data_IF_821901294216
#
_entry.id   IF_821901294216
#
_cell.length_a   1.000
_cell.length_b   1.000
_cell.length_c   1.000
_cell.angle_alpha   90.00
_cell.angle_beta   90.00
_cell.angle_gamma   90.00
#
_symmetry.space_group_name_H-M   'P 1'
#
loop_
_entity.id
_entity.type
_entity.pdbx_description
1 polymer ?
#
# COMPACT_ATOMS: atom_id res chain seq x y z
N UNK A 1 -35.11 -21.03 -26.65
CA UNK A 1 -35.02 -21.20 -25.35
C UNK A 1 -35.94 -20.23 -24.48
N UNK A 2 -35.93 -21.16 -23.00
CA UNK A 2 -37.16 -21.02 -22.39
C UNK A 2 -36.72 -19.86 -21.03
N UNK A 3 -37.29 -19.10 -20.54
CA UNK A 3 -37.18 -17.99 -19.42
C UNK A 3 -36.09 -18.75 -18.78
N UNK A 4 -36.84 -19.63 -17.92
CA UNK A 4 -35.75 -21.11 -16.90
C UNK A 4 -34.83 -21.28 -17.55
N UNK A 5 -34.37 -21.73 -18.72
CA UNK A 5 -33.12 -22.11 -19.29
C UNK A 5 -32.54 -20.27 -19.41
N UNK A 6 -33.19 -19.34 -19.16
CA UNK A 6 -31.76 -17.93 -19.26
C UNK A 6 -31.93 -17.82 -17.96
N UNK A 7 -32.67 -17.38 -17.27
CA UNK A 7 -32.52 -17.53 -15.31
C UNK A 7 -31.27 -18.77 -14.96
N UNK A 8 -30.92 -19.71 -15.55
CA UNK A 8 -30.17 -20.97 -14.91
C UNK A 8 -28.83 -20.32 -15.70
N UNK A 9 -28.97 -19.79 -16.73
CA UNK A 9 -27.72 -19.11 -17.36
C UNK A 9 -27.39 -17.93 -16.41
N UNK A 10 -27.78 -17.03 -16.50
CA UNK A 10 -27.68 -16.23 -15.80
C UNK A 10 -27.00 -16.34 -14.06
N UNK A 11 -27.81 -17.05 -13.81
CA UNK A 11 -26.98 -17.64 -12.23
C UNK A 11 -26.06 -17.99 -12.26
N UNK A 12 -25.77 -18.91 -12.96
CA UNK A 12 -24.40 -19.20 -13.74
C UNK A 12 -23.07 -18.29 -13.68
N UNK A 13 -23.65 -17.45 -14.71
CA UNK A 13 -23.03 -16.67 -15.38
C UNK A 13 -22.26 -15.78 -13.55
N UNK A 14 -23.40 -15.09 -12.61
CA UNK A 14 -22.89 -14.49 -11.29
C UNK A 14 -22.36 -15.09 -10.43
N UNK A 15 -22.89 -16.44 -10.47
CA UNK A 15 -21.45 -17.51 -9.67
C UNK A 15 -20.01 -17.36 -10.12
N UNK A 16 -20.04 -17.31 -11.19
CA UNK A 16 -18.73 -17.32 -11.82
C UNK A 16 -17.95 -16.00 -12.02
N UNK A 17 -18.68 -15.02 -11.82
CA UNK A 17 -18.30 -13.44 -11.92
C UNK A 17 -17.87 -13.48 -10.10
N UNK A 18 -18.65 -14.22 -9.54
CA UNK A 18 -18.34 -13.73 -8.15
C UNK A 18 -17.06 -14.75 -7.77
N UNK A 19 -16.86 -15.44 -8.08
CA UNK A 19 -15.62 -16.44 -8.00
C UNK A 19 -14.31 -16.03 -8.45
N UNK A 20 -14.42 -15.06 -9.85
CA UNK A 20 -13.46 -14.32 -10.27
C UNK A 20 -13.13 -13.32 -9.46
N UNK A 21 -13.82 -12.49 -8.65
CA UNK A 21 -14.13 -11.22 -7.91
C UNK A 21 -13.43 -12.00 -6.75
N UNK A 22 -14.03 -12.90 -5.93
CA UNK A 22 -13.15 -13.19 -4.97
C UNK A 22 -11.61 -13.81 -5.27
N UNK A 23 -11.28 -14.39 -6.00
CA UNK A 23 -9.78 -14.72 -6.38
C UNK A 23 -8.97 -13.68 -6.73
N UNK A 24 -9.80 -12.76 -7.46
CA UNK A 24 -8.38 -11.48 -7.52
C UNK A 24 -8.39 -10.28 -6.18
N UNK A 25 -9.90 -10.53 -5.73
CA UNK A 25 -9.49 -9.59 -4.05
C UNK A 25 -8.36 -10.16 -3.31
N UNK A 26 -8.23 -11.26 -3.21
CA UNK A 26 -7.37 -12.35 -2.84
C UNK A 26 -6.01 -11.66 -3.03
N UNK A 27 -5.45 -12.11 -4.22
CA UNK A 27 -4.38 -11.67 -5.38
C UNK A 27 -3.91 -10.26 -4.89
N UNK A 28 -5.35 -9.48 -4.81
CA UNK A 28 -4.93 -7.87 -4.34
C UNK A 28 -4.27 -7.91 -2.89
N UNK A 29 -5.10 -8.40 -1.97
CA UNK A 29 -4.78 -8.66 -0.73
C UNK A 29 -2.79 -8.89 -0.91
N UNK A 30 -2.78 -9.79 -0.87
CA UNK A 30 -1.45 -10.39 -1.07
C UNK A 30 -0.28 -9.39 -1.45
N UNK A 31 -1.18 -8.70 -2.79
CA UNK A 31 -0.44 -7.67 -3.41
C UNK A 31 -0.07 -6.26 -2.64
N UNK A 32 -1.02 -5.98 -1.79
CA UNK A 32 -1.36 -4.88 -0.41
C UNK A 32 -0.21 -5.09 0.30
N UNK A 33 -0.27 -6.87 0.87
CA UNK A 33 0.94 -7.05 2.03
C UNK A 33 2.32 -7.23 1.66
N UNK A 34 2.33 -7.30 0.32
CA UNK A 34 4.15 -7.17 -0.15
C UNK A 34 4.39 -5.92 -0.41
N UNK A 35 3.42 -4.73 -0.51
CA UNK A 35 3.93 -3.14 -0.70
C UNK A 35 3.64 -2.80 0.87
N UNK A 36 3.31 -3.15 1.57
CA UNK A 36 3.20 -2.59 2.72
C UNK A 36 4.29 -1.72 2.99
N UNK A 37 5.66 -2.44 3.60
CA UNK A 37 6.80 -2.17 3.81
C UNK A 37 7.69 -1.22 3.01
N UNK A 38 6.86 -1.44 2.01
CA UNK A 38 7.41 -0.01 0.68
C UNK A 38 6.36 0.98 1.13
N UNK A 39 5.40 1.39 1.31
CA UNK A 39 4.62 1.92 1.65
C UNK A 39 5.23 3.24 2.70
N UNK A 40 5.35 2.33 3.63
CA UNK A 40 6.64 3.03 5.07
C UNK A 40 8.05 4.01 4.51
N UNK A 41 8.50 3.18 4.09
CA UNK A 41 9.75 3.55 3.48
C UNK A 41 9.78 4.49 2.56
N UNK A 42 8.70 4.44 1.55
CA UNK A 42 8.25 5.42 0.67
C UNK A 42 7.88 7.24 1.33
N UNK A 43 6.98 7.04 2.85
CA UNK A 43 6.88 7.99 3.49
C UNK A 43 7.89 8.49 4.08
N UNK A 44 8.34 8.01 4.75
CA UNK A 44 9.88 8.16 5.21
C UNK A 44 11.04 9.35 4.37
N UNK A 45 11.59 8.52 2.94
CA UNK A 45 12.12 8.70 1.84
C UNK A 45 11.50 10.14 1.24
N UNK A 46 10.18 10.58 1.57
CA UNK A 46 9.06 11.84 0.89
C UNK A 46 9.43 13.14 1.96
N UNK A 47 9.29 12.84 3.17
CA UNK A 47 9.53 13.52 4.02
C UNK A 47 10.92 13.76 4.55
N UNK A 48 11.63 12.75 4.28
CA UNK A 48 13.50 13.27 4.50
C UNK A 48 13.65 14.51 3.26
N UNK A 49 13.00 14.16 2.08
CA UNK A 49 12.89 14.98 0.61
C UNK A 49 12.03 16.47 0.69
N UNK A 50 10.91 16.21 1.63
CA UNK A 50 10.98 17.26 2.24
C UNK A 50 11.27 18.26 3.26
N UNK A 51 12.27 17.93 3.80
CA UNK A 51 13.01 18.57 4.85
C UNK A 51 14.36 19.18 3.94
N UNK A 52 14.98 18.06 2.73
CA UNK A 52 15.80 18.35 2.71
C UNK A 52 15.43 20.00 1.08
N UNK A 53 14.22 20.13 0.88
CA UNK A 53 14.21 21.05 0.33
C UNK A 53 13.41 22.37 1.02
N UNK A 54 13.21 22.33 2.19
CA UNK A 54 13.15 23.23 2.92
C UNK A 54 14.46 23.86 3.66
N UNK A 55 15.35 23.06 3.80
CA UNK A 55 16.28 23.95 4.25
C UNK A 55 17.88 23.84 3.43
N UNK A 56 17.64 23.13 1.97
CA UNK A 56 18.45 23.54 1.26
C UNK A 56 18.13 23.84 -0.69
N UNK A 57 16.70 23.87 -0.81
CA UNK A 57 16.25 24.15 -1.91
C UNK A 57 16.29 22.88 -2.48
N UNK A 58 15.76 22.45 -4.04
CA UNK A 58 15.99 21.92 -4.99
C UNK A 58 17.35 21.86 -5.47
N UNK A 59 18.50 22.05 -5.27
CA UNK A 59 19.55 22.10 -5.14
C UNK A 59 20.11 22.41 -7.02
N UNK A 60 19.01 21.98 -7.96
CA UNK A 60 19.08 22.07 -8.98
C UNK A 60 18.96 23.43 -9.71
N UNK A 61 18.00 24.49 -8.92
CA UNK A 61 18.04 26.00 -9.48
C UNK A 61 18.99 26.75 -8.87
N UNK A 62 20.45 26.54 -8.22
CA UNK A 62 21.32 27.12 -7.89
C UNK A 62 22.07 27.62 -9.27
N UNK A 63 21.36 27.41 -10.24
CA UNK A 63 21.68 27.41 -11.99
C UNK A 63 21.39 29.19 -12.37
N UNK A 64 19.92 29.92 -11.86
CA UNK A 64 19.62 31.08 -12.33
C UNK A 64 21.10 32.26 -11.86
N UNK A 65 21.76 32.38 -12.82
CA UNK A 65 23.04 33.28 -12.94
C UNK A 65 22.38 34.58 -12.56
N UNK A 66 23.47 34.94 -11.61
CA UNK A 66 22.48 36.42 -10.66
C UNK A 66 22.47 37.29 -12.45
N UNK A 67 21.13 38.06 -12.67
CA UNK A 67 21.18 38.40 -13.05
C UNK A 67 21.99 40.01 -12.60
N UNK A 68 23.06 40.12 -12.87
CA UNK A 68 24.58 41.22 -12.91
C UNK A 68 23.24 42.33 -13.54
N UNK A 69 23.05 43.49 -12.10
CA UNK A 69 22.55 45.38 -12.68
C UNK A 69 21.10 44.95 -12.91
N UNK A 70 20.14 44.94 -11.51
CA UNK A 70 19.23 46.36 -11.54
C UNK A 70 19.26 47.20 -10.35
N UNK A 71 20.20 48.39 -10.44
CA UNK A 71 19.67 49.40 -9.16
C UNK A 71 18.66 49.90 -8.98
N UNK A 72 18.19 49.28 -7.62
CA UNK A 72 16.76 49.58 -7.19
C UNK A 72 16.58 48.07 -6.09
N UNK A 73 16.25 49.02 -5.25
CA UNK A 73 16.25 48.50 -3.66
C UNK A 73 15.20 47.20 -3.76
N UNK A 74 15.56 45.81 -3.45
CA UNK A 74 15.40 44.73 -3.16
C UNK A 74 14.88 44.01 -2.18
N UNK A 75 13.44 44.27 -2.31
CA UNK A 75 13.72 42.68 -1.21
C UNK A 75 13.94 41.71 -1.34
N UNK A 76 14.81 41.23 0.08
CA UNK A 76 15.15 40.14 -0.02
C UNK A 76 13.46 38.81 0.17
N UNK A 77 13.52 37.69 -1.09
CA UNK A 77 12.39 37.14 -0.83
C UNK A 77 12.72 36.48 0.46
N UNK A 78 12.23 36.23 1.12
CA UNK A 78 12.04 35.36 2.47
C UNK A 78 10.58 34.28 1.95
N UNK A 79 10.81 34.07 1.18
CA UNK A 79 9.64 32.92 0.71
C UNK A 79 10.58 31.39 -0.41
N UNK A 80 10.19 30.80 0.33
CA UNK A 80 10.26 29.29 -0.68
C UNK A 80 9.91 29.84 -2.51
N UNK A 81 10.50 29.56 -2.96
CA UNK A 81 10.40 29.18 -4.72
C UNK A 81 9.24 28.63 -5.02
N UNK A 82 7.88 28.84 -6.07
CA UNK A 82 6.71 28.42 -6.20
C UNK A 82 7.25 27.06 -6.59
N UNK A 83 8.13 26.54 -7.26
CA UNK A 83 8.13 25.25 -7.70
C UNK A 83 9.08 24.74 -6.78
N UNK A 84 9.60 24.98 -5.36
CA UNK A 84 9.75 24.68 -3.99
C UNK A 84 8.67 24.03 -3.75
N UNK A 85 7.86 24.61 -3.31
CA UNK A 85 6.30 24.82 -2.83
C UNK A 85 5.80 23.56 -3.38
N UNK A 86 5.47 24.13 -4.95
CA UNK A 86 4.41 22.83 -5.57
C UNK A 86 5.26 21.45 -5.57
N UNK A 87 6.72 21.35 -5.62
CA UNK A 87 7.26 20.11 -5.38
C UNK A 87 6.64 19.09 -3.74
N UNK A 88 6.79 20.27 -2.87
CA UNK A 88 6.67 19.91 -1.24
C UNK A 88 5.38 19.44 -1.51
N UNK A 89 3.94 19.97 -1.80
CA UNK A 89 2.70 19.63 -1.79
C UNK A 89 2.57 18.86 -2.61
N UNK A 90 3.23 18.38 -3.87
CA UNK A 90 2.82 17.08 -4.47
C UNK A 90 3.60 15.60 -3.57
N UNK A 91 4.45 16.29 -2.88
CA UNK A 91 5.07 14.79 -1.90
C UNK A 91 4.27 14.38 -0.84
N UNK A 92 3.58 15.44 -0.34
CA UNK A 92 2.39 15.49 0.64
C UNK A 92 1.18 14.80 0.69
N UNK A 93 0.99 15.51 -0.58
CA UNK A 93 -0.21 14.39 -1.10
C UNK A 93 0.29 13.52 -1.68
N UNK A 94 1.18 12.58 -2.19
CA UNK A 94 1.47 11.55 -2.05
C UNK A 94 1.64 10.96 -0.50
N UNK A 95 1.88 11.36 0.25
CA UNK A 95 1.77 10.74 1.72
C UNK A 95 0.83 10.83 1.75
N UNK A 96 -0.30 11.42 1.64
CA UNK A 96 -1.67 11.10 2.20
C UNK A 96 -2.02 10.08 1.51
N UNK A 97 -2.04 9.69 0.42
CA UNK A 97 -2.12 8.66 -0.23
C UNK A 97 -1.76 7.29 -0.01
N UNK A 98 -0.75 7.33 0.14
CA UNK A 98 0.29 6.14 1.02
C UNK A 98 -0.36 5.98 2.51
N UNK A 99 -0.88 6.71 3.28
CA UNK A 99 -1.06 6.53 4.43
C UNK A 99 -2.01 6.12 4.99
N UNK A 100 -3.46 6.42 3.93
CA UNK A 100 -4.62 5.76 3.72
C UNK A 100 -4.33 4.35 3.44
N UNK A 101 -3.52 4.03 2.58
CA UNK A 101 -3.04 2.63 2.32
C UNK A 101 -2.88 2.03 3.93
N UNK A 102 -1.51 2.67 4.16
CA UNK A 102 -0.96 1.88 5.43
C UNK A 102 -2.19 1.59 6.26
N UNK A 103 -2.67 2.55 6.59
CA UNK A 103 -3.82 2.78 8.11
C UNK A 103 -4.94 1.89 7.53
N UNK A 104 -5.28 1.30 5.91
CA UNK A 104 -5.95 0.40 6.02
C UNK A 104 -5.82 -1.00 6.13
N UNK A 105 -3.61 -1.38 5.85
CA UNK A 105 -3.80 -3.09 6.18
C UNK A 105 -3.61 -2.73 7.78
N UNK A 106 -2.91 -1.76 8.19
CA UNK A 106 -3.00 -1.45 9.92
C UNK A 106 -4.06 -2.16 10.87
N UNK A 107 -5.13 -1.82 10.18
CA UNK A 107 -6.66 -1.82 10.72
C UNK A 107 -6.63 -3.33 10.15
N UNK A 108 -6.17 -3.80 9.41
CA UNK A 108 -6.91 -5.28 8.77
C UNK A 108 -5.98 -6.51 9.75
N UNK A 109 -4.49 -6.38 9.75
CA UNK A 109 -3.77 -6.49 10.67
C UNK A 109 -3.67 -6.65 12.21
N UNK A 110 -4.61 -5.54 12.57
CA UNK A 110 -4.81 -5.70 13.98
C UNK A 110 -6.07 -6.48 14.61
N UNK A 111 -7.00 -6.77 13.60
CA UNK A 111 -8.26 -7.51 13.09
C UNK A 111 -7.94 -9.28 13.36
N UNK A 112 -6.42 -9.59 13.22
CA UNK A 112 -5.44 -10.55 13.32
C UNK A 112 -4.79 -11.28 13.96
N UNK A 113 -4.36 -9.98 15.19
CA UNK A 113 -3.06 -9.96 15.71
C UNK A 113 -3.12 -10.68 16.95
N UNK A 114 -4.24 -11.28 17.22
CA UNK A 114 -4.50 -12.59 18.21
C UNK A 114 -4.29 -13.57 17.92
N UNK A 115 -4.07 -13.79 16.71
CA UNK A 115 -4.20 -15.17 16.09
C UNK A 115 -2.78 -15.69 15.84
N UNK A 116 -2.95 -17.15 16.53
CA UNK A 116 -1.65 -17.68 16.79
C UNK A 116 -0.74 -18.14 15.86
N UNK A 117 -0.95 -17.86 14.58
CA UNK A 117 -0.40 -17.80 13.59
C UNK A 117 -0.15 -16.65 12.83
N UNK A 118 -0.24 -15.62 13.20
CA UNK A 118 -0.28 -13.89 12.61
C UNK A 118 1.23 -13.87 12.36
N UNK A 119 2.04 -14.18 12.91
CA UNK A 119 3.72 -14.04 12.72
C UNK A 119 3.80 -14.95 10.91
N UNK A 120 3.11 -15.41 10.50
CA UNK A 120 3.39 -16.26 9.35
C UNK A 120 3.22 -14.87 8.27
N UNK A 121 1.89 -13.84 8.59
CA UNK A 121 1.64 -12.77 7.31
C UNK A 121 3.07 -12.06 7.73
N UNK A 122 3.56 -11.92 8.75
CA UNK A 122 4.70 -10.99 9.38
C UNK A 122 6.26 -11.39 8.74
N UNK A 123 6.53 -12.94 8.59
CA UNK A 123 7.35 -13.16 8.14
C UNK A 123 7.65 -13.55 6.49
N UNK A 124 6.25 -14.05 6.07
CA UNK A 124 6.54 -14.37 4.56
C UNK A 124 6.29 -13.21 3.72
N UNK A 125 4.96 -11.84 4.39
CA UNK A 125 5.37 -10.70 3.55
C UNK A 125 6.19 -9.41 3.88
N UNK A 126 6.55 -9.28 5.05
CA UNK A 126 7.34 -8.57 5.48
C UNK A 126 8.81 -8.74 5.88
N UNK A 127 9.20 -9.84 5.87
CA UNK A 127 10.38 -10.33 6.28
C UNK A 127 10.87 -11.64 4.69
N UNK A 128 10.37 -11.78 4.23
CA UNK A 128 10.30 -12.28 2.48
C UNK A 128 10.82 -13.83 2.94
N UNK A 129 10.44 -14.44 3.98
CA UNK A 129 11.07 -16.08 4.56
C UNK A 129 9.87 -16.45 3.46
N UNK A 130 10.90 -17.81 3.07
CA UNK A 130 10.20 -18.83 2.68
C UNK A 130 9.22 -19.90 3.54
N UNK A 131 8.19 -20.61 3.02
CA UNK A 131 7.12 -21.59 3.61
C UNK A 131 7.89 -22.17 4.20
N UNK A 132 8.89 -22.58 3.55
CA UNK A 132 9.97 -23.97 4.25
C UNK A 132 10.81 -23.18 5.40
N UNK A 133 11.20 -22.01 4.99
CA UNK A 133 11.86 -21.37 6.94
C UNK A 133 10.82 -21.09 7.61
N UNK A 134 9.49 -20.70 7.52
CA UNK A 134 8.45 -20.71 8.58
C UNK A 134 7.86 -21.66 8.51
N UNK A 135 8.01 -23.13 8.09
CA UNK A 135 7.45 -24.09 8.70
C UNK A 135 8.43 -24.56 9.95
N UNK A 136 9.87 -24.71 9.53
CA UNK A 136 10.95 -24.56 10.29
C UNK A 136 10.87 -24.10 11.76
N UNK A 137 10.91 -23.15 11.58
CA UNK A 137 11.16 -21.42 12.93
C UNK A 137 9.24 -21.90 13.58
N UNK A 138 8.40 -22.54 12.82
CA UNK A 138 7.25 -22.69 13.66
C UNK A 138 7.36 -24.42 14.31
N UNK A 139 8.61 -24.91 13.68
CA UNK A 139 8.03 -26.56 14.21
C UNK A 139 7.01 -27.46 13.46
N UNK A 140 6.34 -27.06 12.46
CA UNK A 140 5.32 -27.83 12.16
C UNK A 140 5.65 -28.29 10.31
N UNK A 141 4.99 -28.78 9.85
CA UNK A 141 4.86 -28.74 8.73
C UNK A 141 4.62 -28.15 7.19
N UNK A 142 5.14 -27.85 6.69
CA UNK A 142 4.44 -26.67 5.20
C UNK A 142 3.52 -26.77 5.03
N UNK A 143 2.74 -27.57 4.96
CA UNK A 143 1.57 -27.67 4.71
C UNK A 143 0.22 -27.13 5.66
N UNK A 144 0.44 -27.37 6.69
CA UNK A 144 -0.44 -26.43 8.21
C UNK A 144 0.21 -24.87 7.64
N UNK A 145 1.45 -24.07 7.63
CA UNK A 145 1.61 -22.72 7.37
C UNK A 145 1.13 -22.25 5.82
N UNK A 146 0.96 -23.29 4.77
CA UNK A 146 0.00 -23.07 3.89
C UNK A 146 -1.39 -22.70 4.24
N UNK A 147 -2.20 -23.78 4.83
CA UNK A 147 -2.97 -23.74 5.22
C UNK A 147 -3.55 -22.76 6.34
N UNK A 148 -2.85 -22.52 7.19
CA UNK A 148 -2.86 -20.83 8.41
C UNK A 148 -2.75 -19.65 7.58
N UNK A 149 -1.81 -19.55 6.61
CA UNK A 149 -1.50 -18.39 5.57
C UNK A 149 -2.80 -18.27 4.72
N UNK A 150 -3.29 -19.01 4.04
CA UNK A 150 -4.42 -19.13 3.22
C UNK A 150 -5.60 -18.27 3.89
N UNK A 151 -5.92 -19.14 5.47
CA UNK A 151 -6.94 -18.86 5.96
C UNK A 151 -7.00 -17.23 6.57
N UNK A 152 -5.63 -16.83 7.06
CA UNK A 152 -5.43 -15.73 7.44
C UNK A 152 -5.28 -14.20 6.08
N UNK A 153 -5.05 -14.80 5.45
CA UNK A 153 -4.94 -13.97 3.80
C UNK A 153 -6.55 -13.59 4.07
N UNK A 154 -7.25 -14.72 3.44
CA UNK A 154 -9.02 -14.90 3.54
C UNK A 154 -9.72 -13.79 4.40
N UNK A 155 -9.01 -13.89 5.94
CA UNK A 155 -9.38 -12.61 7.23
C UNK A 155 -9.25 -11.42 6.69
N UNK A 156 -7.99 -11.11 6.20
CA UNK A 156 -7.60 -10.18 5.76
C UNK A 156 -8.04 -9.13 4.60
N UNK A 157 -9.08 -10.56 3.51
CA UNK A 157 -9.38 -9.60 2.74
C UNK A 157 -10.57 -9.53 2.94
N UNK A 158 -11.29 -9.73 3.88
CA UNK A 158 -12.57 -9.47 4.18
C UNK A 158 -12.40 -8.10 4.95
N UNK A 159 -11.69 -8.07 5.13
CA UNK A 159 -11.58 -6.63 6.50
C UNK A 159 -11.24 -5.68 5.66
N UNK A 160 -10.02 -5.99 4.64
CA UNK A 160 -9.93 -4.90 3.81
C UNK A 160 -10.78 -4.79 2.62
N UNK A 161 -12.01 -5.43 2.14
CA UNK A 161 -12.57 -5.76 1.02
C UNK A 161 -14.02 -6.30 1.58
N UNK A 162 -14.77 -5.16 2.46
CA UNK A 162 -15.84 -5.81 2.94
C UNK A 162 -16.81 -5.84 1.73
N UNK A 163 -17.24 -5.41 0.86
CA UNK A 163 -18.15 -6.21 -0.52
C UNK A 163 -18.00 -7.60 -0.62
N UNK A 164 -16.57 -8.15 -0.54
CA UNK A 164 -16.84 -9.33 -0.76
C UNK A 164 -17.85 -10.72 0.01
N UNK A 165 -18.16 -9.91 1.19
CA UNK A 165 -18.86 -10.67 2.23
C UNK A 165 -20.59 -10.16 1.84
N UNK A 166 -20.86 -9.41 1.13
CA UNK A 166 -22.30 -9.05 0.60
C UNK A 166 -22.66 -10.01 -0.56
N UNK A 167 -21.97 -10.60 -0.96
CA UNK A 167 -22.31 -11.34 -2.32
C UNK A 167 -22.06 -12.82 -2.01
#
# INVERSE_FOLDING_TARGET
MTEKEIDKIADRVAEKLMKINKSDKYKETEAMLRAYPNYKKTIERNNERVKEILENGLGETKKVRPVENVQGGLKKYEGIPEIELERIEHLKSENVKIEKRVIRVDNALDGIKDDRYYDIIVLRYFKEWTIDEIAEDFEVNRRTIGRNRTRLIKKLQYSLFPEVLLD
#
